data_IF_464931978085
#
_entry.id   IF_464931978085
#
_cell.length_a   1.000
_cell.length_b   1.000
_cell.length_c   1.000
_cell.angle_alpha   90.00
_cell.angle_beta   90.00
_cell.angle_gamma   90.00
#
_symmetry.space_group_name_H-M   'P 1'
#
loop_
_entity.id
_entity.type
_entity.pdbx_description
1 polymer ?
#
# COMPACT_ATOMS: atom_id res chain seq x y z
N UNK A 1 12.84 -8.50 7.82
CA UNK A 1 12.01 -9.08 7.56
C UNK A 1 10.86 -7.79 7.05
N UNK A 2 10.54 -8.54 5.98
CA UNK A 2 9.63 -7.98 4.51
C UNK A 2 7.93 -7.83 5.26
N UNK A 3 7.14 -6.89 4.80
CA UNK A 3 5.66 -6.50 5.56
C UNK A 3 5.37 -5.97 4.19
N UNK A 4 3.50 -5.60 4.48
CA UNK A 4 2.86 -5.04 3.59
C UNK A 4 2.73 -3.46 4.71
N UNK A 5 2.87 -2.75 3.51
CA UNK A 5 2.55 -0.99 4.01
C UNK A 5 1.72 -0.79 2.98
N UNK A 6 0.31 0.17 3.75
CA UNK A 6 -0.06 1.00 3.36
C UNK A 6 -0.13 2.35 3.02
N UNK A 7 -0.40 2.46 1.90
CA UNK A 7 0.20 4.22 1.39
C UNK A 7 -0.73 5.05 0.88
N UNK A 8 -1.48 6.20 1.51
CA UNK A 8 -1.98 7.28 1.02
C UNK A 8 -1.33 8.19 0.24
N UNK A 9 -1.90 7.84 -1.35
CA UNK A 9 -1.67 8.68 -2.08
C UNK A 9 -2.10 10.08 -2.00
N UNK A 10 -1.79 11.22 -2.77
CA UNK A 10 -2.67 12.34 -3.13
C UNK A 10 -3.76 12.20 -2.98
N UNK A 11 -4.75 11.28 -4.24
CA UNK A 11 -5.74 11.61 -3.97
C UNK A 11 -6.80 10.98 -2.55
N UNK A 12 -5.84 10.18 -1.77
CA UNK A 12 -6.20 9.30 -0.45
C UNK A 12 -6.73 10.48 0.55
N UNK A 13 -5.54 11.56 0.55
CA UNK A 13 -5.57 12.63 1.30
C UNK A 13 -6.11 13.92 1.02
N UNK A 14 -6.71 13.81 -0.15
CA UNK A 14 -7.74 14.71 -0.61
C UNK A 14 -9.03 14.49 -0.44
N UNK A 15 -9.10 12.83 0.03
CA UNK A 15 -10.63 12.29 0.20
C UNK A 15 -11.37 12.85 1.90
N UNK A 16 -11.67 14.22 1.88
CA UNK A 16 -12.37 14.65 2.56
C UNK A 16 -14.16 14.19 2.85
N UNK A 17 -14.45 14.31 3.88
CA UNK A 17 -14.01 14.60 5.18
C UNK A 17 -12.78 13.43 5.99
N UNK A 18 -13.39 12.19 5.05
CA UNK A 18 -12.60 10.99 5.89
C UNK A 18 -11.06 11.16 6.21
N UNK A 19 -10.19 11.62 5.50
CA UNK A 19 -8.88 11.52 5.13
C UNK A 19 -8.36 12.77 6.22
N UNK A 20 -8.89 13.61 6.83
CA UNK A 20 -8.95 14.30 8.24
C UNK A 20 -8.83 13.32 9.26
N UNK A 21 -9.80 12.27 9.44
CA UNK A 21 -9.92 11.95 10.56
C UNK A 21 -9.36 10.57 10.88
N UNK A 22 -8.48 9.42 9.56
CA UNK A 22 -7.94 8.93 9.88
C UNK A 22 -7.26 8.34 8.38
N UNK A 23 -6.60 7.43 8.64
CA UNK A 23 -6.11 6.68 7.05
C UNK A 23 -6.56 5.82 6.38
N UNK A 24 -6.69 6.23 4.88
CA UNK A 24 -7.48 5.23 4.12
C UNK A 24 -7.73 4.04 4.76
N UNK A 25 -6.79 3.21 4.53
CA UNK A 25 -6.66 1.90 5.14
C UNK A 25 -7.54 1.72 6.46
N UNK A 26 -8.46 2.43 6.84
CA UNK A 26 -8.91 2.27 8.10
C UNK A 26 -10.05 2.55 7.84
N UNK A 27 -10.83 2.77 6.73
CA UNK A 27 -12.08 2.65 6.09
C UNK A 27 -12.55 1.61 5.34
N UNK A 28 -13.68 1.69 6.39
CA UNK A 28 -14.40 0.03 5.49
C UNK A 28 -14.84 0.43 4.54
N UNK A 29 -14.72 -0.59 3.59
CA UNK A 29 -15.29 -0.68 2.12
C UNK A 29 -16.36 -1.69 2.04
N UNK A 30 -17.41 -1.90 2.19
CA UNK A 30 -18.11 -3.05 2.28
C UNK A 30 -18.73 -3.42 3.60
N UNK A 31 -18.27 -4.19 3.78
CA UNK A 31 -17.54 -5.09 6.03
C UNK A 31 -16.65 -5.16 6.00
N UNK A 32 -15.86 -4.68 5.91
CA UNK A 32 -14.44 -4.90 6.53
C UNK A 32 -13.51 -3.60 5.53
N UNK A 33 -12.69 -3.10 6.67
CA UNK A 33 -11.19 -2.41 6.40
C UNK A 33 -10.52 -2.78 5.36
N UNK A 34 -10.02 -1.52 4.82
CA UNK A 34 -9.38 -1.89 3.66
C UNK A 34 -8.19 -2.64 3.57
N UNK A 35 -7.28 -2.22 5.21
CA UNK A 35 -6.28 -3.08 5.61
C UNK A 35 -6.73 -4.65 5.42
N UNK A 36 -7.94 -4.90 5.87
CA UNK A 36 -8.39 -6.24 6.33
C UNK A 36 -8.35 -6.97 4.74
N UNK A 37 -8.77 -6.07 3.70
CA UNK A 37 -8.87 -7.01 2.44
C UNK A 37 -7.31 -7.27 1.97
N UNK A 38 -6.78 -6.03 1.94
CA UNK A 38 -4.75 -6.49 1.32
C UNK A 38 -4.02 -7.67 2.30
N UNK A 39 -4.69 -7.92 3.54
CA UNK A 39 -4.08 -8.76 4.63
C UNK A 39 -4.41 -10.23 4.02
N UNK A 40 -6.04 -9.90 3.91
CA UNK A 40 -6.27 -11.11 2.70
C UNK A 40 -5.69 -12.01 1.67
N UNK A 41 -6.12 -10.55 0.97
CA UNK A 41 -5.19 -11.31 -0.38
C UNK A 41 -4.36 -11.48 -0.46
N UNK A 42 -3.25 -10.53 0.12
CA UNK A 42 -1.73 -10.82 0.01
C UNK A 42 -1.53 -11.97 0.83
N UNK A 43 -2.11 -12.21 2.35
CA UNK A 43 -1.79 -13.28 3.31
C UNK A 43 -0.73 -12.96 3.92
N UNK A 44 -0.38 -11.46 4.16
CA UNK A 44 0.93 -10.50 4.90
C UNK A 44 -0.04 -9.76 6.07
N UNK A 45 0.72 -9.54 7.10
CA UNK A 45 -0.12 -8.71 7.91
C UNK A 45 0.97 -7.35 7.51
N UNK A 46 0.00 -6.19 8.00
CA UNK A 46 0.17 -4.73 7.91
C UNK A 46 1.13 -4.61 8.65
N UNK A 47 2.27 -4.47 8.17
CA UNK A 47 3.68 -3.73 9.07
C UNK A 47 3.76 -2.46 9.04
N UNK A 48 2.78 -1.65 8.47
CA UNK A 48 3.14 0.24 8.68
C UNK A 48 2.01 0.77 7.75
N UNK A 49 1.89 1.94 8.23
CA UNK A 49 1.02 2.82 6.95
C UNK A 49 0.98 4.01 6.97
N UNK A 50 1.17 4.42 5.91
CA UNK A 50 2.14 5.52 5.25
C UNK A 50 1.22 6.81 5.19
N UNK A 51 0.23 7.45 5.97
CA UNK A 51 -0.36 8.23 5.98
C UNK A 51 -0.08 9.74 5.55
N UNK A 52 -1.14 10.48 5.31
CA UNK A 52 -1.13 12.05 5.12
C UNK A 52 -0.02 12.43 6.67
N UNK A 53 0.46 13.45 6.49
CA UNK A 53 1.53 13.92 7.25
C UNK A 53 0.81 14.46 9.04
N UNK A 54 -0.35 14.54 8.36
CA UNK A 54 -1.29 14.96 9.60
C UNK A 54 -1.55 13.96 10.40
N UNK A 55 -1.62 12.80 10.06
CA UNK A 55 -1.96 11.68 10.34
C UNK A 55 -0.88 10.96 10.92
N UNK A 56 0.39 11.03 10.93
CA UNK A 56 1.42 10.51 11.10
C UNK A 56 1.38 9.78 12.54
N UNK A 57 0.95 10.16 13.31
CA UNK A 57 0.97 9.94 14.93
C UNK A 57 -0.24 9.35 15.51
N UNK A 58 -1.42 8.58 14.34
CA UNK A 58 -2.48 7.93 14.25
C UNK A 58 -2.39 6.76 14.75
N UNK A 59 -3.12 6.10 16.36
CA UNK A 59 -2.10 5.31 17.01
C UNK A 59 -3.92 5.08 17.30
N UNK A 60 -4.68 3.86 17.17
CA UNK A 60 -5.81 3.57 17.09
C UNK A 60 -5.86 2.04 17.49
N UNK A 61 -6.60 1.33 18.24
CA UNK A 61 -6.57 0.04 19.17
C UNK A 61 -6.85 -1.25 17.46
N UNK A 62 -6.81 -0.94 16.59
CA UNK A 62 -6.62 -1.74 15.38
C UNK A 62 -6.77 -1.30 14.30
N UNK A 63 -5.45 -0.21 14.14
CA UNK A 63 -5.05 0.22 13.29
C UNK A 63 -3.57 0.07 12.85
N UNK A 64 -3.48 -0.32 11.92
CA UNK A 64 -1.67 -0.91 11.13
C UNK A 64 -0.69 0.61 12.15
N UNK A 65 0.19 0.35 12.61
CA UNK A 65 1.09 1.20 13.03
C UNK A 65 1.55 2.13 12.06
N UNK A 66 1.99 3.38 12.19
CA UNK A 66 2.40 4.43 11.19
C UNK A 66 4.17 3.75 11.14
N UNK A 67 4.45 4.02 9.49
CA UNK A 67 5.63 3.27 8.99
C UNK A 67 6.36 4.14 9.54
N UNK A 68 7.61 3.87 10.19
CA UNK A 68 8.73 4.17 11.06
C UNK A 68 10.22 3.84 10.62
N UNK A 69 11.09 4.27 10.48
CA UNK A 69 12.44 3.94 10.41
C UNK A 69 12.50 3.57 8.44
N UNK A 70 12.78 2.13 8.87
CA UNK A 70 13.14 1.92 7.10
C UNK A 70 12.17 0.64 6.87
N UNK A 71 11.48 0.64 5.44
CA UNK A 71 10.73 -0.32 4.90
C UNK A 71 11.82 -1.00 4.25
N UNK A 72 12.14 -2.06 4.46
CA UNK A 72 13.08 -3.51 4.15
C UNK A 72 12.58 -3.66 2.82
N UNK A 73 13.31 -4.07 2.01
CA UNK A 73 13.45 -4.52 0.42
C UNK A 73 12.49 -5.87 0.35
N UNK A 74 11.95 -6.07 -0.84
CA UNK A 74 10.52 -7.08 -0.88
C UNK A 74 9.74 -7.00 0.22
N UNK A 75 9.29 -5.68 0.97
CA UNK A 75 8.54 -5.52 1.01
C UNK A 75 7.22 -5.12 0.09
N UNK A 76 5.86 -4.84 0.56
CA UNK A 76 5.11 -5.03 -0.78
C UNK A 76 4.43 -3.13 -0.39
N UNK A 77 4.30 -2.50 -1.29
CA UNK A 77 3.50 -1.26 -0.64
C UNK A 77 2.32 -1.13 -1.39
N UNK A 78 1.32 -1.12 -1.06
CA UNK A 78 -0.05 -1.02 -1.67
C UNK A 78 -1.17 -0.02 -1.34
N UNK A 79 -1.86 1.19 -2.67
CA UNK A 79 -2.17 2.04 -2.61
C UNK A 79 -3.44 1.62 -1.59
N UNK A 80 -3.54 2.41 -0.38
CA UNK A 80 -5.19 2.32 0.69
C UNK A 80 -6.07 2.50 -0.07
N UNK A 81 -6.00 3.09 -0.95
CA UNK A 81 -7.60 3.14 -1.73
C UNK A 81 -8.71 2.43 -2.57
N UNK A 82 -7.54 1.52 -2.88
CA UNK A 82 -7.62 0.55 -3.53
C UNK A 82 -8.43 -0.73 -2.85
N UNK A 83 -9.42 -1.10 -3.09
CA UNK A 83 -10.15 -2.04 -2.17
C UNK A 83 -9.93 -3.46 -3.48
N UNK A 84 -9.18 -4.29 -2.92
CA UNK A 84 -9.11 -5.64 -3.82
C UNK A 84 -10.34 -6.73 -3.38
N UNK A 85 -10.68 -7.53 -4.26
CA UNK A 85 -11.48 -8.87 -4.31
C UNK A 85 -11.39 -9.68 -3.16
N UNK A 86 -12.36 -9.86 -2.47
CA UNK A 86 -11.61 -10.81 -1.14
C UNK A 86 -11.83 -12.09 -2.15
N UNK A 87 -12.80 -12.41 -3.28
CA UNK A 87 -12.68 -13.61 -3.85
C UNK A 87 -11.05 -14.21 -4.48
N UNK A 88 -10.57 -13.18 -4.44
CA UNK A 88 -8.81 -13.09 -5.08
C UNK A 88 -7.86 -13.53 -3.97
N UNK A 89 -8.39 -15.12 -3.59
CA UNK A 89 -6.80 -15.62 -3.07
C UNK A 89 -6.23 -16.09 -3.92
N UNK A 90 -5.26 -14.73 -5.01
CA UNK A 90 -4.20 -15.31 -5.42
C UNK A 90 -3.04 -14.82 -4.75
N UNK A 91 -1.41 -15.58 -4.76
CA UNK A 91 -0.24 -15.01 -4.98
C UNK A 91 -0.67 -14.04 -5.98
N UNK A 92 -1.08 -12.84 -6.77
CA UNK A 92 -1.47 -12.58 -7.55
C UNK A 92 -1.04 -13.30 -8.87
N UNK A 93 -1.45 -14.35 -9.46
CA UNK A 93 -0.71 -15.09 -10.52
C UNK A 93 -1.10 -14.23 -12.35
N UNK A 94 -0.17 -14.74 -13.00
CA UNK A 94 -0.54 -13.85 -14.22
C UNK A 94 -1.54 -13.72 -15.25
N UNK A 95 -2.37 -14.38 -14.97
CA UNK A 95 -3.27 -14.92 -15.49
C UNK A 95 -4.69 -14.79 -16.10
N UNK A 96 -4.75 -13.06 -16.19
CA UNK A 96 -5.38 -12.34 -16.74
C UNK A 96 -4.82 -11.38 -17.68
N UNK A 97 -4.29 -11.67 -18.36
CA UNK A 97 -3.78 -10.99 -19.45
C UNK A 97 -3.01 -9.57 -18.91
N UNK A 98 -2.39 -9.75 -17.49
CA UNK A 98 -1.76 -9.19 -16.42
C UNK A 98 -0.54 -9.63 -16.43
N UNK A 99 0.69 -9.33 -16.99
CA UNK A 99 2.01 -9.99 -17.12
C UNK A 99 2.39 -9.60 -15.93
N UNK A 100 1.94 -9.96 -14.75
CA UNK A 100 2.86 -9.89 -13.58
C UNK A 100 4.64 -10.27 -13.41
N UNK A 101 5.07 -8.86 -13.72
CA UNK A 101 6.50 -8.77 -13.89
C UNK A 101 6.38 -8.78 -12.21
N UNK A 102 7.26 -10.09 -11.42
CA UNK A 102 7.63 -10.80 -10.08
C UNK A 102 6.88 -9.60 -9.10
N UNK A 103 7.16 -8.23 -9.25
CA UNK A 103 7.61 -6.84 -8.30
C UNK A 103 6.13 -5.76 -8.41
N UNK A 104 5.05 -6.35 -9.04
CA UNK A 104 3.90 -5.62 -9.54
C UNK A 104 2.26 -5.81 -9.67
N UNK A 105 1.92 -5.27 -9.06
CA UNK A 105 -0.27 -5.51 -8.91
C UNK A 105 -0.51 -4.56 -9.75
N UNK A 106 -1.51 -4.74 -10.57
CA UNK A 106 -2.11 -4.32 -11.39
C UNK A 106 -3.62 -4.43 -11.07
N UNK A 107 -4.29 -3.38 -11.46
CA UNK A 107 -5.82 -3.62 -11.57
C UNK A 107 -6.54 -2.06 -12.61
N UNK A 108 -7.15 -2.20 -13.23
CA UNK A 108 -8.33 -1.42 -14.59
C UNK A 108 -6.27 -0.76 -15.96
N UNK A 109 -5.36 -1.73 -15.78
CA UNK A 109 -4.30 -1.03 -15.87
C UNK A 109 -3.18 -0.20 -15.12
N UNK A 110 -3.72 0.13 -14.27
CA UNK A 110 -3.35 0.59 -12.97
C UNK A 110 -2.12 -0.09 -12.25
N UNK A 111 -0.64 0.16 -11.51
CA UNK A 111 -0.23 -0.15 -10.57
C UNK A 111 -1.15 0.05 -9.21
N UNK A 112 -1.57 -0.62 -8.36
CA UNK A 112 -2.12 -1.05 -7.43
C UNK A 112 -1.15 -0.98 -5.87
N UNK A 113 -0.44 -1.56 -6.21
CA UNK A 113 0.62 -2.50 -5.18
C UNK A 113 1.99 -2.69 -5.88
N UNK A 114 3.27 -2.42 -5.34
CA UNK A 114 4.73 -2.82 -5.48
C UNK A 114 5.52 -3.65 -4.73
N UNK A 115 6.21 -4.28 -4.80
CA UNK A 115 7.48 -4.85 -4.19
C UNK A 115 8.27 -4.07 -4.40
N UNK A 116 9.00 -4.09 -3.29
CA UNK A 116 10.08 -2.77 -3.02
C UNK A 116 11.63 -3.78 -3.52
N UNK A 117 11.89 -3.24 -4.68
CA UNK A 117 13.40 -3.45 -4.84
C UNK A 117 14.45 -3.47 -4.18
N UNK A 118 14.66 -2.40 -3.49
CA UNK A 118 15.05 -1.75 -2.03
C UNK A 118 15.04 -1.48 -0.93
N UNK A 119 15.87 -0.95 -0.40
CA UNK A 119 15.09 -0.29 1.24
C UNK A 119 14.45 1.10 0.76
N UNK A 120 13.63 1.34 1.21
CA UNK A 120 13.18 2.62 1.23
C UNK A 120 12.89 3.62 2.71
N UNK A 121 13.10 4.59 2.83
CA UNK A 121 12.51 5.45 4.00
C UNK A 121 10.77 6.18 3.66
N UNK A 122 9.97 5.87 4.74
CA UNK A 122 8.64 6.06 4.89
C UNK A 122 8.47 7.96 4.28
N UNK A 123 9.31 9.05 4.45
CA UNK A 123 9.55 10.04 4.27
C UNK A 123 9.79 10.61 2.95
N UNK A 124 10.23 9.13 1.69
CA UNK A 124 10.27 9.24 0.49
C UNK A 124 8.81 9.05 -0.27
N UNK A 125 7.92 9.04 0.62
CA UNK A 125 6.13 8.96 0.18
C UNK A 125 5.57 10.41 0.96
N UNK A 126 6.30 11.19 1.56
CA UNK A 126 5.58 12.15 2.02
C UNK A 126 4.59 13.28 1.61
N UNK A 127 5.06 13.23 0.75
CA UNK A 127 4.08 14.42 -0.68
C UNK A 127 2.82 13.33 -0.84
N UNK A 128 2.95 12.26 -0.74
CA UNK A 128 1.81 11.47 -1.57
C UNK A 128 1.51 11.16 -2.73
N UNK A 129 2.96 11.78 -3.99
CA UNK A 129 3.25 11.98 -4.93
C UNK A 129 4.07 10.63 -5.44
N UNK A 130 4.59 10.03 -4.62
CA UNK A 130 5.24 8.50 -5.23
C UNK A 130 4.79 7.56 -6.09
N UNK A 131 4.70 7.49 -7.58
CA UNK A 131 3.93 6.83 -7.99
C UNK A 131 4.86 5.28 -7.51
N UNK A 132 3.72 3.81 -7.22
CA UNK A 132 4.13 2.83 -6.84
C UNK A 132 4.81 1.97 -8.11
N UNK A 133 4.74 2.37 -9.24
CA UNK A 133 5.58 1.34 -10.38
C UNK A 133 6.97 1.65 -10.17
N UNK A 134 7.42 2.85 -9.55
CA UNK A 134 8.33 2.81 -9.39
C UNK A 134 9.64 2.30 -8.11
N UNK A 135 8.62 1.84 -7.62
CA UNK A 135 9.31 1.26 -6.42
C UNK A 135 9.82 -0.10 -6.58
N UNK A 136 9.35 -1.21 -7.94
CA UNK A 136 9.81 -1.94 -8.39
C UNK A 136 10.80 -2.24 -9.39
N UNK A 137 11.49 -1.04 -9.79
CA UNK A 137 12.59 -0.61 -10.44
C UNK A 137 13.59 -0.77 -9.93
N UNK A 138 14.59 -1.66 -9.80
CA UNK A 138 16.33 -2.12 -9.06
C UNK A 138 16.99 -0.53 -10.06
N UNK A 139 16.83 0.43 -9.59
CA UNK A 139 18.14 1.66 -10.78
C UNK A 139 19.14 0.87 -11.15
N UNK A 140 18.62 0.94 -12.46
CA UNK A 140 20.19 1.00 -13.67
C UNK A 140 19.95 2.55 -13.79
N UNK A 141 20.81 3.25 -13.17
CA UNK A 141 21.20 4.53 -13.34
C UNK A 141 23.02 3.98 -14.44
N UNK A 142 22.37 4.55 -15.35
CA UNK A 142 23.24 4.68 -16.98
C UNK A 142 24.13 6.00 -16.22
#
# INVERSE_FOLDING_TARGET
>A
MSGLYLYDDARAREFEPFALTRPVSDMVAGTVPQRARWQTVLQMPVAGVIPSAHLADFDEVASGPSARGRIPAGSVIANARFAPRLSTVHRFAPNDNSESTADLWLSGGRVVAARTARELAPDYFSDGRRAIDDLGRSGVET
#
